data_IF_931178609425
#
_entry.id   IF_931178609425
#
_cell.length_a   1.000
_cell.length_b   1.000
_cell.length_c   1.000
_cell.angle_alpha   90.00
_cell.angle_beta   90.00
_cell.angle_gamma   90.00
#
_symmetry.space_group_name_H-M   'P 1'
#
loop_
_entity.id
_entity.type
_entity.pdbx_description
1 polymer ?
#
# COMPACT_ATOMS: atom_id res chain seq x y z
N UNK A 1 10.38 9.35 15.47
CA UNK A 1 9.53 9.51 14.31
C UNK A 1 8.17 10.05 15.17
N UNK A 2 7.90 11.55 14.61
CA UNK A 2 6.61 11.70 15.34
C UNK A 2 5.33 10.83 14.65
N UNK A 3 4.18 10.69 15.88
CA UNK A 3 2.98 9.96 15.44
C UNK A 3 1.73 10.95 14.65
N UNK A 4 1.87 10.94 13.41
CA UNK A 4 0.64 11.81 12.33
C UNK A 4 -0.63 12.02 12.95
N UNK A 5 -1.16 12.68 13.47
CA UNK A 5 -2.55 12.77 14.15
C UNK A 5 -3.66 13.16 12.69
N UNK A 6 -4.16 11.78 12.10
CA UNK A 6 -4.95 11.74 11.16
C UNK A 6 -6.20 12.43 11.78
N UNK A 7 -6.31 13.46 11.11
CA UNK A 7 -8.29 14.03 10.94
C UNK A 7 -8.92 12.95 10.20
N UNK A 8 -10.37 12.75 10.90
CA UNK A 8 -11.61 12.37 10.24
C UNK A 8 -12.45 12.98 9.66
N UNK A 9 -12.87 12.68 8.63
CA UNK A 9 -14.74 13.20 8.27
C UNK A 9 -15.54 12.10 7.50
N UNK A 10 -16.77 12.27 8.26
CA UNK A 10 -17.83 11.28 7.46
C UNK A 10 -18.45 12.09 6.72
N UNK A 11 -18.86 11.19 5.41
CA UNK A 11 -19.76 12.10 4.19
C UNK A 11 -20.59 11.07 3.98
N UNK A 12 -21.87 11.60 3.91
CA UNK A 12 -22.88 10.86 3.09
C UNK A 12 -22.86 10.97 1.55
N UNK A 13 -22.68 9.62 0.79
CA UNK A 13 -22.38 9.73 -0.71
C UNK A 13 -23.63 9.01 -1.31
N UNK A 14 -24.23 9.83 -2.59
CA UNK A 14 -25.41 9.63 -3.26
C UNK A 14 -24.91 8.59 -4.60
N UNK A 15 -24.03 9.09 -4.52
CA UNK A 15 -23.40 8.50 -6.38
C UNK A 15 -22.17 7.47 -6.25
N UNK A 16 -21.84 6.46 -5.72
CA UNK A 16 -20.63 5.82 -5.41
C UNK A 16 -19.71 5.82 -7.07
N UNK A 17 -20.41 5.48 -8.15
CA UNK A 17 -19.84 5.35 -9.31
C UNK A 17 -19.18 6.24 -9.75
N UNK A 18 -19.90 7.48 -9.58
CA UNK A 18 -19.35 9.01 -9.78
C UNK A 18 -18.68 9.50 -9.43
N UNK A 19 -18.38 8.69 -7.78
CA UNK A 19 -17.30 9.29 -7.10
C UNK A 19 -16.34 8.81 -7.53
N UNK A 20 -15.84 7.42 -7.89
CA UNK A 20 -14.99 6.39 -7.93
C UNK A 20 -13.95 7.08 -9.52
N UNK A 21 -15.30 7.33 -10.56
CA UNK A 21 -14.47 8.07 -11.81
C UNK A 21 -13.89 9.33 -11.52
N UNK A 22 -14.58 10.24 -10.45
CA UNK A 22 -13.94 11.34 -9.97
C UNK A 22 -12.58 11.22 -9.74
N UNK A 23 -12.36 10.16 -8.40
CA UNK A 23 -10.92 9.57 -8.11
C UNK A 23 -9.68 9.06 -8.98
N UNK A 24 -10.66 8.12 -9.97
CA UNK A 24 -9.93 8.03 -11.11
C UNK A 24 -9.01 8.76 -12.14
N UNK A 25 -10.19 10.07 -12.29
CA UNK A 25 -9.39 11.04 -12.53
C UNK A 25 -8.76 12.05 -11.82
N UNK A 26 -8.84 12.09 -10.67
CA UNK A 26 -7.92 12.84 -9.59
C UNK A 26 -6.72 12.22 -9.93
N UNK A 27 -6.47 10.74 -9.89
CA UNK A 27 -5.62 9.96 -9.98
C UNK A 27 -4.64 9.86 -11.20
N UNK A 28 -4.46 10.60 -11.92
CA UNK A 28 -3.82 11.13 -13.35
C UNK A 28 -3.13 11.95 -12.66
N UNK A 29 -3.28 12.67 -12.03
CA UNK A 29 -2.54 14.09 -11.34
C UNK A 29 -1.36 13.58 -10.59
N UNK A 30 -2.10 12.74 -9.45
CA UNK A 30 -1.42 12.47 -8.03
C UNK A 30 -0.37 11.57 -8.46
N UNK A 31 0.67 11.42 -7.23
CA UNK A 31 1.52 10.58 -6.99
C UNK A 31 1.17 9.53 -5.83
N UNK A 32 1.43 7.98 -6.08
CA UNK A 32 1.74 7.00 -4.74
C UNK A 32 0.06 6.90 -4.85
N UNK A 33 -0.70 6.73 -5.93
CA UNK A 33 -2.03 6.85 -5.90
C UNK A 33 -2.22 4.73 -5.83
N UNK A 34 -3.34 4.71 -4.72
CA UNK A 34 -3.81 3.02 -4.56
C UNK A 34 -5.05 3.53 -4.91
N UNK A 35 -5.82 2.05 -5.67
CA UNK A 35 -6.93 2.13 -5.50
C UNK A 35 -7.38 0.58 -5.26
N UNK A 36 -8.33 0.16 -4.53
CA UNK A 36 -8.65 -1.21 -3.90
C UNK A 36 -9.97 -1.03 -3.71
N UNK A 37 -10.32 -1.82 -4.59
CA UNK A 37 -11.85 -2.06 -5.50
C UNK A 37 -12.31 -3.61 -5.06
N UNK A 38 -13.47 -3.33 -4.02
CA UNK A 38 -14.15 -4.65 -4.06
C UNK A 38 -14.66 -5.46 -4.81
N UNK A 39 -15.19 -4.87 -6.09
CA UNK A 39 -15.46 -5.43 -7.33
C UNK A 39 -16.81 -5.64 -6.85
N UNK A 40 -17.88 -5.15 -6.21
CA UNK A 40 -18.94 -5.36 -5.56
C UNK A 40 -19.56 -6.70 -4.93
N UNK A 41 -18.15 -7.10 -4.04
CA UNK A 41 -18.42 -7.99 -2.83
C UNK A 41 -18.38 -7.51 -2.01
N UNK A 42 -19.13 -8.33 -0.77
CA UNK A 42 -19.38 -7.82 0.71
C UNK A 42 -18.19 -8.02 0.97
N UNK A 43 -18.24 -6.35 0.93
CA UNK A 43 -16.75 -6.41 2.44
C UNK A 43 -17.22 -4.92 3.15
N UNK A 44 -16.15 -4.93 4.60
CA UNK A 44 -16.72 -3.03 5.11
C UNK A 44 -15.99 -2.35 4.39
N UNK A 45 -15.81 -2.26 3.51
CA UNK A 45 -15.50 -1.07 2.43
C UNK A 45 -15.86 -1.78 1.06
N UNK A 46 -16.24 -0.95 0.27
CA UNK A 46 -16.25 -0.59 -1.13
C UNK A 46 -15.28 -0.42 -2.28
N UNK A 47 -14.42 0.38 -1.76
CA UNK A 47 -13.48 0.64 -2.22
C UNK A 47 -12.51 1.85 -1.07
N UNK A 48 -11.30 1.32 -1.23
CA UNK A 48 -10.43 2.53 -0.39
C UNK A 48 -9.16 3.41 -1.93
N UNK A 49 -9.29 4.02 -1.69
CA UNK A 49 -8.45 5.06 -2.48
C UNK A 49 -7.32 5.87 -1.44
N UNK A 50 -6.41 6.33 -2.19
CA UNK A 50 -5.11 6.90 -1.27
C UNK A 50 -4.26 7.46 -2.46
N UNK A 51 -3.61 8.37 -2.14
CA UNK A 51 -2.69 9.06 -2.60
C UNK A 51 -1.70 10.20 -1.98
N UNK A 52 -0.34 10.31 -2.41
CA UNK A 52 0.36 11.35 -1.61
C UNK A 52 1.29 9.96 -0.63
N UNK A 53 2.00 10.41 -0.17
CA UNK A 53 3.27 10.05 0.39
C UNK A 53 4.30 10.61 1.83
N UNK A 54 4.14 10.25 3.38
CA UNK A 54 4.38 10.49 4.10
C UNK A 54 6.02 10.06 4.29
N UNK A 55 5.70 8.52 4.58
CA UNK A 55 7.50 7.90 4.45
C UNK A 55 7.04 6.81 3.85
N UNK A 56 7.98 6.24 3.41
CA UNK A 56 7.91 5.03 2.72
C UNK A 56 9.28 3.23 3.39
N UNK A 57 8.81 2.04 3.02
CA UNK A 57 9.67 1.20 2.82
C UNK A 57 10.07 0.52 2.16
N UNK A 58 11.45 0.03 1.48
CA UNK A 58 11.59 -0.82 1.18
C UNK A 58 12.94 -1.95 1.56
N UNK A 59 12.43 -2.98 1.12
CA UNK A 59 13.51 -3.86 1.64
C UNK A 59 13.64 -5.15 0.50
N UNK A 60 14.71 -5.59 0.62
CA UNK A 60 14.91 -6.84 -0.70
C UNK A 60 15.77 -7.83 1.17
N UNK A 61 15.62 -7.50 2.44
CA UNK A 61 16.66 -8.62 3.40
C UNK A 61 15.85 -8.06 4.81
N UNK A 62 15.48 -9.04 5.35
CA UNK A 62 15.05 -9.03 6.38
C UNK A 62 13.63 -8.51 6.76
N UNK A 63 12.84 -8.34 5.47
CA UNK A 63 11.86 -7.82 5.28
C UNK A 63 10.34 -7.84 6.19
N UNK A 64 10.52 -9.04 6.63
CA UNK A 64 9.03 -9.21 7.57
C UNK A 64 9.56 -8.71 8.55
N UNK A 65 10.75 -8.52 9.22
CA UNK A 65 10.76 -7.87 10.69
C UNK A 65 11.03 -6.00 10.33
N UNK A 66 11.36 -5.79 9.38
CA UNK A 66 11.52 -4.32 8.83
C UNK A 66 10.26 -4.06 8.51
N UNK A 67 9.22 -4.77 8.50
CA UNK A 67 7.71 -3.73 7.98
C UNK A 67 7.21 -4.09 9.31
N UNK A 68 7.16 -5.08 10.26
CA UNK A 68 6.61 -4.98 11.16
C UNK A 68 7.00 -3.84 12.58
N UNK A 69 8.41 -3.47 11.81
CA UNK A 69 8.89 -2.12 12.97
C UNK A 69 8.65 -0.73 12.24
N UNK A 70 8.15 -0.46 10.69
CA UNK A 70 7.51 0.14 9.67
C UNK A 70 6.02 0.59 10.78
N UNK A 71 5.35 -0.75 10.51
CA UNK A 71 4.35 -0.70 11.22
C UNK A 71 4.26 -0.25 12.58
N UNK A 72 4.88 -0.80 13.87
CA UNK A 72 4.75 -0.05 14.68
C UNK A 72 5.25 1.04 14.78
N UNK A 73 6.42 1.70 14.24
CA UNK A 73 6.44 3.26 13.92
C UNK A 73 5.89 4.39 13.88
N UNK A 74 4.85 3.59 12.44
CA UNK A 74 4.25 4.69 11.59
C UNK A 74 3.07 4.69 12.40
N UNK A 75 2.14 3.34 13.19
CA UNK A 75 0.85 3.82 13.24
C UNK A 75 -0.62 4.36 12.54
N UNK A 76 -0.85 4.13 11.86
CA UNK A 76 -1.13 5.02 10.56
C UNK A 76 -1.40 3.86 9.30
N UNK A 77 -2.38 3.79 8.28
CA UNK A 77 -2.60 3.47 7.11
C UNK A 77 -1.37 3.19 6.49
N UNK A 78 -0.94 1.74 5.75
CA UNK A 78 0.07 1.87 4.97
C UNK A 78 -0.52 1.18 3.98
N UNK A 79 0.12 1.42 2.63
CA UNK A 79 -0.16 0.53 1.48
C UNK A 79 1.20 -0.06 0.55
N UNK A 80 0.98 -1.11 -0.30
CA UNK A 80 2.12 -1.47 -0.46
C UNK A 80 1.68 -2.69 -1.14
N UNK A 81 2.64 -3.65 -1.57
CA UNK A 81 2.77 -4.90 -1.90
C UNK A 81 4.30 -5.77 -1.65
N UNK A 82 3.97 -6.94 -1.33
CA UNK A 82 4.58 -8.25 -1.02
C UNK A 82 5.11 -8.67 -2.55
N UNK A 83 6.29 -8.77 -3.14
CA UNK A 83 6.73 -9.38 -4.17
C UNK A 83 6.84 -10.73 -3.78
N UNK A 84 6.75 -11.85 -4.94
CA UNK A 84 7.35 -12.75 -5.13
C UNK A 84 8.43 -13.47 -4.45
N UNK A 85 9.44 -12.65 -4.39
CA UNK A 85 10.92 -12.75 -4.16
C UNK A 85 10.91 -12.86 -2.38
N UNK A 86 10.11 -12.09 -2.07
CA UNK A 86 10.25 -12.07 -0.18
C UNK A 86 10.00 -14.10 -0.13
N UNK A 87 9.81 -15.31 -0.62
CA UNK A 87 9.85 -16.41 -0.73
C UNK A 87 11.05 -16.43 -0.43
N UNK A 88 12.15 -16.10 -0.83
CA UNK A 88 14.07 -16.23 -0.96
C UNK A 88 13.54 -16.00 1.02
N UNK A 89 13.65 -14.95 1.18
CA UNK A 89 14.32 -14.53 2.39
C UNK A 89 13.46 -15.48 3.46
N UNK A 90 12.17 -16.36 3.49
CA UNK A 90 11.28 -17.16 4.47
C UNK A 90 12.53 -18.44 4.17
N UNK A 91 12.38 -19.13 3.03
CA UNK A 91 12.81 -20.37 3.26
C UNK A 91 14.01 -20.59 2.31
N UNK A 92 15.01 -19.60 2.77
CA UNK A 92 16.42 -19.75 2.27
C UNK A 92 16.73 -19.96 1.03
N UNK A 93 15.87 -19.99 0.15
CA UNK A 93 15.92 -20.10 -1.08
C UNK A 93 16.92 -19.24 -2.19
N UNK A 94 18.20 -19.19 -2.45
CA UNK A 94 18.66 -18.87 -3.54
C UNK A 94 17.98 -18.92 -4.74
N UNK A 95 17.28 -18.20 -5.57
CA UNK A 95 16.76 -18.60 -6.39
C UNK A 95 17.78 -18.02 -7.48
N UNK A 96 17.95 -18.43 -8.50
CA UNK A 96 19.21 -18.40 -9.60
C UNK A 96 18.94 -17.55 -10.58
N UNK A 97 17.52 -17.16 -10.76
CA UNK A 97 16.66 -16.26 -11.35
C UNK A 97 17.14 -14.85 -11.10
N UNK A 98 17.70 -14.49 -12.58
CA UNK A 98 18.19 -13.06 -12.43
C UNK A 98 17.27 -11.97 -12.15
N UNK A 99 17.20 -11.27 -11.02
CA UNK A 99 16.05 -10.25 -11.12
C UNK A 99 16.30 -9.46 -12.03
N UNK A 100 15.12 -9.41 -13.17
CA UNK A 100 15.35 -8.54 -13.73
C UNK A 100 14.61 -7.35 -14.31
N UNK A 101 14.22 -7.27 -13.01
CA UNK A 101 13.56 -5.84 -12.57
C UNK A 101 13.77 -5.13 -10.88
N UNK A 102 14.92 -4.48 -10.45
CA UNK A 102 15.26 -4.52 -9.47
C UNK A 102 14.30 -4.21 -8.52
N UNK A 103 12.62 -4.96 -8.26
CA UNK A 103 11.94 -5.09 -8.01
C UNK A 103 12.21 -5.20 -6.26
N UNK A 104 12.16 -4.68 -5.35
CA UNK A 104 12.21 -5.10 -3.74
C UNK A 104 11.48 -6.01 -3.38
N UNK A 105 11.54 -6.69 -2.65
CA UNK A 105 10.92 -7.95 -2.13
C UNK A 105 9.31 -7.12 -1.34
N UNK A 106 9.80 -6.16 -0.54
CA UNK A 106 8.56 -5.68 -0.74
C UNK A 106 8.61 -3.76 -0.58
N UNK A 107 7.60 -3.26 -0.51
CA UNK A 107 7.47 -1.62 -0.94
C UNK A 107 6.24 -1.30 0.13
N UNK A 108 6.27 -0.59 1.08
CA UNK A 108 5.24 -0.02 1.75
C UNK A 108 5.67 1.44 1.54
N UNK A 109 4.37 2.01 1.99
CA UNK A 109 4.51 3.75 2.18
C UNK A 109 3.11 3.82 3.13
N UNK A 110 3.20 5.30 3.59
CA UNK A 110 2.13 5.40 4.40
C UNK A 110 1.88 6.79 3.72
#
# INVERSE_FOLDING_TARGET
MAIMDRKEKVFVVKNISHLKENLMFLSKSKENVILLDSNNKKNDYEFIFSYGKISELKSSDNSLEKLDNYINQVNDWIFGFISYDLKDEIEDFNSKNLKYFEVPNLSFFQ
#
